data_IF_621160887376
#
_entry.id   IF_621160887376
#
_cell.length_a   1.000
_cell.length_b   1.000
_cell.length_c   1.000
_cell.angle_alpha   90.00
_cell.angle_beta   90.00
_cell.angle_gamma   90.00
#
_symmetry.space_group_name_H-M   'P 1'
#
loop_
_entity.id
_entity.type
_entity.pdbx_description
1 polymer ?
#
# COMPACT_ATOMS: atom_id res chain seq x y z
N UNK A 1 -5.96 -51.23 -63.03
CA UNK A 1 -5.94 -49.88 -62.99
C UNK A 1 -5.29 -49.45 -61.39
N UNK A 2 -4.51 -48.69 -61.26
CA UNK A 2 -4.00 -48.45 -60.06
C UNK A 2 -4.28 -46.78 -59.79
N UNK A 3 -5.16 -46.22 -58.48
CA UNK A 3 -5.34 -44.96 -58.27
C UNK A 3 -4.05 -44.81 -57.55
N UNK A 4 -3.34 -43.37 -57.01
CA UNK A 4 -2.62 -43.50 -56.02
C UNK A 4 -3.18 -42.92 -54.97
N UNK A 5 -4.08 -42.89 -54.08
CA UNK A 5 -4.44 -42.23 -53.12
C UNK A 5 -3.54 -41.43 -52.18
N UNK A 6 -3.53 -40.22 -52.18
CA UNK A 6 -2.86 -38.85 -51.48
C UNK A 6 -2.96 -39.20 -49.92
N UNK A 7 -1.83 -39.49 -49.60
CA UNK A 7 -1.34 -39.58 -48.21
C UNK A 7 -0.90 -38.15 -48.17
N UNK A 8 -1.79 -36.92 -46.73
CA UNK A 8 -1.66 -35.98 -46.97
C UNK A 8 -0.52 -36.77 -45.39
N UNK A 9 0.77 -36.36 -45.50
CA UNK A 9 1.45 -36.09 -44.52
C UNK A 9 1.63 -34.64 -43.09
N UNK A 10 0.53 -35.58 -42.03
CA UNK A 10 0.09 -34.63 -41.44
C UNK A 10 1.59 -34.31 -40.57
N UNK A 11 2.44 -33.38 -40.87
CA UNK A 11 3.13 -32.92 -40.06
C UNK A 11 2.91 -32.33 -38.89
N UNK A 12 2.38 -33.36 -37.95
CA UNK A 12 2.23 -32.59 -35.99
C UNK A 12 3.12 -31.76 -36.04
N UNK A 13 2.26 -30.67 -35.16
CA UNK A 13 3.32 -29.00 -34.91
C UNK A 13 3.95 -30.10 -34.03
N UNK A 14 5.17 -30.07 -34.01
CA UNK A 14 6.72 -30.06 -33.24
C UNK A 14 5.91 -29.22 -31.64
N UNK A 15 5.80 -29.87 -30.50
CA UNK A 15 5.44 -29.59 -29.17
C UNK A 15 6.86 -28.85 -28.61
N UNK A 16 7.00 -27.81 -28.78
CA UNK A 16 8.73 -27.26 -28.30
C UNK A 16 8.18 -27.05 -26.99
N UNK A 17 8.85 -28.05 -26.01
CA UNK A 17 8.69 -27.97 -24.39
C UNK A 17 9.76 -26.69 -24.10
N UNK A 18 9.35 -26.16 -22.78
CA UNK A 18 9.96 -25.01 -22.26
C UNK A 18 11.41 -25.56 -21.92
N UNK A 19 12.64 -24.84 -22.20
CA UNK A 19 14.18 -25.70 -21.85
C UNK A 19 14.36 -24.63 -20.55
N UNK A 20 14.91 -25.83 -19.63
CA UNK A 20 15.63 -25.35 -18.40
C UNK A 20 16.59 -24.65 -18.68
N UNK A 21 16.61 -23.85 -19.52
CA UNK A 21 17.84 -22.39 -19.55
C UNK A 21 16.95 -21.32 -19.75
N UNK A 22 15.84 -21.30 -19.98
CA UNK A 22 14.71 -20.39 -20.42
C UNK A 22 14.25 -20.16 -18.97
N UNK A 23 14.05 -21.34 -18.17
CA UNK A 23 13.78 -20.92 -17.08
C UNK A 23 14.16 -19.81 -15.95
N UNK A 24 15.85 -20.90 -16.22
CA UNK A 24 17.08 -20.57 -15.27
C UNK A 24 16.97 -18.82 -15.26
N UNK A 25 16.81 -18.41 -16.60
CA UNK A 25 17.35 -17.09 -17.09
C UNK A 25 15.89 -16.06 -16.52
N UNK A 26 14.79 -16.54 -16.66
CA UNK A 26 13.33 -15.92 -15.99
C UNK A 26 14.04 -15.37 -14.56
N UNK A 27 14.02 -16.63 -13.54
CA UNK A 27 14.36 -16.54 -12.43
C UNK A 27 15.62 -15.55 -11.92
N UNK A 28 16.48 -15.23 -12.40
CA UNK A 28 17.99 -14.88 -12.39
C UNK A 28 17.40 -13.07 -13.21
N UNK A 29 16.53 -13.05 -13.67
CA UNK A 29 16.25 -11.42 -14.13
C UNK A 29 14.60 -10.86 -13.15
N UNK A 30 13.77 -12.04 -12.76
CA UNK A 30 12.96 -11.67 -11.60
C UNK A 30 13.69 -11.22 -10.51
N UNK A 31 14.88 -12.03 -9.92
CA UNK A 31 15.85 -11.63 -8.82
C UNK A 31 16.57 -10.38 -8.82
N UNK A 32 16.84 -10.10 -9.81
CA UNK A 32 17.72 -8.73 -10.25
C UNK A 32 17.20 -7.43 -10.09
N UNK A 33 15.71 -7.55 -10.89
CA UNK A 33 14.31 -6.63 -10.76
C UNK A 33 14.14 -6.11 -9.19
N UNK A 34 13.29 -7.30 -8.73
CA UNK A 34 12.78 -7.60 -7.24
C UNK A 34 14.25 -7.10 -6.24
N UNK A 35 15.55 -7.39 -6.67
CA UNK A 35 16.32 -6.88 -5.72
C UNK A 35 16.46 -5.07 -5.44
N UNK A 36 16.18 -4.75 -6.40
CA UNK A 36 15.99 -3.35 -6.76
C UNK A 36 14.78 -2.61 -6.77
N UNK A 37 13.87 -3.18 -7.29
CA UNK A 37 12.29 -2.94 -6.78
C UNK A 37 11.52 -3.11 -5.55
N UNK A 38 11.91 -4.04 -4.54
CA UNK A 38 11.39 -4.28 -3.40
C UNK A 38 11.08 -3.44 -2.35
N UNK A 39 12.53 -2.39 -2.42
CA UNK A 39 13.38 -1.45 -0.93
C UNK A 39 12.36 -0.11 -1.58
N UNK A 40 11.99 0.13 -2.79
CA UNK A 40 11.76 1.54 -3.24
C UNK A 40 10.04 0.86 -2.89
N UNK A 41 9.15 -0.16 -3.17
CA UNK A 41 8.08 -0.59 -3.23
C UNK A 41 7.50 -0.12 -1.79
N UNK A 42 8.61 -0.57 -0.80
CA UNK A 42 8.45 -1.31 1.01
C UNK A 42 8.20 1.07 0.83
N UNK A 43 9.21 1.67 0.54
CA UNK A 43 9.59 2.81 0.63
C UNK A 43 8.38 3.41 0.41
N UNK A 44 7.76 3.25 -0.98
CA UNK A 44 6.60 3.59 -1.35
C UNK A 44 5.11 3.63 -0.38
N UNK A 45 4.70 2.56 -0.13
CA UNK A 45 3.64 2.01 1.03
C UNK A 45 4.42 2.49 2.31
N UNK A 46 5.36 2.66 3.02
CA UNK A 46 5.30 3.78 4.03
C UNK A 46 5.14 5.42 3.90
N UNK A 47 5.83 5.53 2.64
CA UNK A 47 4.67 6.75 1.99
C UNK A 47 3.96 7.18 1.92
N UNK A 48 3.07 6.54 1.18
CA UNK A 48 1.78 6.00 1.42
C UNK A 48 0.81 6.28 2.74
N UNK A 49 1.42 5.13 3.69
CA UNK A 49 1.24 5.17 5.34
C UNK A 49 0.77 6.67 5.86
N UNK A 50 2.33 7.30 5.54
CA UNK A 50 2.55 9.04 6.64
C UNK A 50 1.58 9.78 5.50
N UNK A 51 1.32 9.61 4.52
CA UNK A 51 0.19 10.47 3.83
C UNK A 51 -0.80 10.33 4.43
N UNK A 52 -1.85 9.33 4.34
CA UNK A 52 -2.73 8.90 5.10
C UNK A 52 -2.83 9.71 6.79
N UNK A 53 -1.63 9.30 7.48
CA UNK A 53 -1.44 9.93 8.60
C UNK A 53 -1.67 11.19 8.45
N UNK A 54 -1.03 12.38 7.77
CA UNK A 54 -0.64 13.67 7.89
C UNK A 54 -2.25 14.10 7.20
N UNK A 55 -2.87 13.48 6.16
CA UNK A 55 -4.57 13.87 5.87
C UNK A 55 -5.62 13.42 7.07
N UNK A 56 -5.31 12.26 7.78
CA UNK A 56 -6.19 12.13 9.03
C UNK A 56 -5.76 13.23 10.45
N UNK A 57 -4.75 13.71 10.28
CA UNK A 57 -4.29 14.80 11.69
C UNK A 57 -4.79 16.17 10.71
N UNK A 58 -4.92 16.47 9.92
CA UNK A 58 -5.23 17.63 9.36
C UNK A 58 -7.04 17.40 8.99
N UNK A 59 -7.74 16.20 9.09
CA UNK A 59 -9.14 16.45 9.17
C UNK A 59 -9.33 16.06 11.10
N UNK A 60 -8.12 16.01 11.94
CA UNK A 60 -8.44 16.21 13.47
C UNK A 60 -8.86 17.71 13.94
N UNK A 61 -7.41 18.07 13.16
CA UNK A 61 -7.26 19.93 13.29
C UNK A 61 -9.16 20.60 12.98
N UNK A 62 -9.23 20.29 11.84
CA UNK A 62 -10.34 20.89 11.03
C UNK A 62 -11.27 20.58 11.77
N UNK A 63 -11.98 19.30 13.03
CA UNK A 63 -12.78 19.04 13.67
C UNK A 63 -13.00 19.63 15.05
N UNK A 64 -11.53 19.79 15.16
CA UNK A 64 -10.87 20.47 16.22
C UNK A 64 -11.85 22.02 16.37
N UNK A 65 -11.53 22.83 15.41
CA UNK A 65 -11.64 23.82 15.07
C UNK A 65 -13.46 24.04 15.44
N UNK A 66 -13.98 23.45 14.32
CA UNK A 66 -15.63 23.40 14.04
C UNK A 66 -16.17 23.05 15.38
N UNK A 67 -15.30 22.31 16.32
CA UNK A 67 -16.12 21.76 17.51
C UNK A 67 -16.03 22.76 18.61
N UNK A 68 -14.59 23.90 18.51
CA UNK A 68 -15.01 24.88 19.44
C UNK A 68 -15.35 25.99 18.86
N UNK A 69 -16.23 26.13 18.03
CA UNK A 69 -17.28 26.88 17.28
C UNK A 69 -18.35 26.70 18.03
N UNK A 70 -18.98 25.61 18.18
CA UNK A 70 -19.65 24.89 18.60
C UNK A 70 -20.03 25.01 20.21
N UNK A 71 -18.94 24.58 20.81
CA UNK A 71 -18.94 24.15 22.12
C UNK A 71 -17.98 25.21 22.83
N UNK A 72 -17.21 26.27 22.37
CA UNK A 72 -16.33 26.70 23.04
C UNK A 72 -15.01 25.97 23.49
N UNK A 73 -15.01 24.98 23.50
CA UNK A 73 -13.83 23.97 24.27
C UNK A 73 -13.61 23.20 23.16
N UNK A 74 -12.18 22.75 23.38
CA UNK A 74 -11.05 21.79 22.59
C UNK A 74 -11.76 20.23 23.36
N UNK A 75 -11.92 19.35 22.16
CA UNK A 75 -11.80 18.03 23.09
C UNK A 75 -10.82 17.30 23.16
N UNK A 76 -10.74 16.25 24.21
CA UNK A 76 -9.69 14.90 24.45
C UNK A 76 -10.07 13.95 23.40
N UNK A 77 -11.47 13.65 23.48
CA UNK A 77 -11.98 12.35 22.63
C UNK A 77 -12.30 12.34 21.50
N UNK A 78 -11.57 11.61 20.71
CA UNK A 78 -11.43 11.54 19.25
C UNK A 78 -13.28 11.46 18.83
N UNK A 79 -13.90 10.70 19.48
CA UNK A 79 -15.16 10.30 19.42
C UNK A 79 -16.18 11.16 19.13
N UNK A 80 -15.78 12.53 19.88
CA UNK A 80 -16.69 13.67 19.49
C UNK A 80 -16.27 14.59 18.90
N UNK A 81 -15.32 14.18 17.29
CA UNK A 81 -15.20 14.98 15.90
C UNK A 81 -16.02 14.50 15.04
N UNK A 82 -16.42 13.06 15.26
CA UNK A 82 -17.30 12.07 14.11
C UNK A 82 -16.72 11.80 13.25
N UNK A 83 -15.35 11.53 12.96
CA UNK A 83 -14.71 11.83 11.85
C UNK A 83 -14.00 9.92 11.03
N UNK A 84 -15.05 9.45 11.83
CA UNK A 84 -15.01 7.96 11.38
C UNK A 84 -13.48 7.36 11.43
N UNK A 85 -12.85 8.27 11.87
CA UNK A 85 -10.85 7.50 12.32
C UNK A 85 -11.00 6.22 13.27
N UNK A 86 -10.54 5.66 13.26
CA UNK A 86 -10.29 4.38 14.67
C UNK A 86 -9.13 4.97 14.68
N UNK A 87 -9.02 5.34 16.41
CA UNK A 87 -7.58 5.26 17.00
C UNK A 87 -6.43 4.53 16.60
N UNK A 88 -6.88 3.55 15.86
CA UNK A 88 -5.93 2.57 15.33
C UNK A 88 -5.44 2.14 14.21
N UNK A 89 -5.31 2.06 13.17
CA UNK A 89 -5.15 1.44 11.75
C UNK A 89 -4.09 0.50 11.37
N UNK A 90 -3.67 0.10 12.62
CA UNK A 90 -2.52 -1.15 12.41
C UNK A 90 -1.64 -0.49 12.05
N UNK A 91 -1.29 0.60 11.72
CA UNK A 91 0.18 1.78 11.50
C UNK A 91 0.10 2.74 12.28
N UNK A 92 -0.51 3.74 12.39
CA UNK A 92 -0.68 4.52 13.23
C UNK A 92 -1.89 4.50 14.55
N UNK A 93 -1.44 5.50 15.88
CA UNK A 93 -2.31 5.44 16.62
C UNK A 93 -2.74 6.79 16.81
N UNK A 94 -3.91 7.21 16.66
CA UNK A 94 -4.16 8.94 17.08
C UNK A 94 -4.59 8.90 18.06
N UNK A 95 -3.96 10.04 18.84
CA UNK A 95 -4.60 10.63 20.30
C UNK A 95 -4.55 12.12 19.90
N UNK A 96 -5.57 12.50 21.17
CA UNK A 96 -5.64 13.85 21.81
C UNK A 96 -5.82 13.68 23.16
N UNK A 97 -4.39 14.98 23.08
CA UNK A 97 -3.81 15.36 24.79
C UNK A 97 -4.25 16.57 24.64
N UNK A 98 -4.44 17.17 25.51
CA UNK A 98 -4.31 18.09 25.95
C UNK A 98 -3.17 18.82 26.74
N UNK A 99 -2.24 19.65 26.28
CA UNK A 99 -1.17 20.01 26.35
C UNK A 99 -1.33 21.54 27.69
N UNK A 100 -1.10 21.24 28.89
CA UNK A 100 -0.51 21.95 30.06
C UNK A 100 0.14 22.83 29.74
N UNK A 101 0.18 24.50 29.49
CA UNK A 101 1.51 24.89 28.59
C UNK A 101 2.32 25.66 29.96
N UNK A 102 2.17 25.16 30.92
CA UNK A 102 3.20 25.58 32.32
C UNK A 102 3.66 24.18 32.46
N UNK A 103 3.72 22.89 31.88
CA UNK A 103 4.05 22.01 32.06
C UNK A 103 5.03 21.62 30.84
N UNK A 104 5.08 22.90 29.84
CA UNK A 104 5.93 22.83 28.75
C UNK A 104 7.50 23.34 29.31
N UNK A 105 7.74 23.07 30.21
CA UNK A 105 9.12 23.93 30.61
C UNK A 105 10.40 22.30 30.15
N UNK A 106 10.81 22.47 29.37
CA UNK A 106 12.49 22.21 28.78
C UNK A 106 13.06 20.49 29.01
N UNK A 107 13.01 19.75 28.26
CA UNK A 107 13.73 19.19 28.25
C UNK A 107 14.07 19.08 26.52
#
# INVERSE_FOLDING_TARGET
>A
MFTPRYLIDLQSPQEDGFTLIEILMVVVIIAVLSAISLPSFLNQANKARQAEALTNIGAMNKAQQAHFVEKFEFTTDLSRLSLGISPGNGNYTYTIQAVDVKKRSVT
#
